data_IF_683628220317
#
_entry.id   IF_683628220317
#
_cell.length_a   1.000
_cell.length_b   1.000
_cell.length_c   1.000
_cell.angle_alpha   90.00
_cell.angle_beta   90.00
_cell.angle_gamma   90.00
#
_symmetry.space_group_name_H-M   'P 1'
#
loop_
_entity.id
_entity.type
_entity.pdbx_description
1 polymer ?
#
# COMPACT_ATOMS: atom_id res chain seq x y z
N UNK A 1 -21.64 0.60 -12.83
CA UNK A 1 -21.26 -0.74 -12.40
C UNK A 1 -20.50 -1.16 -13.73
N UNK A 2 -19.22 -1.81 -13.74
CA UNK A 2 -19.25 -2.57 -15.14
C UNK A 2 -20.33 -3.35 -15.81
N UNK A 3 -19.83 -3.46 -17.32
CA UNK A 3 -21.05 -3.87 -18.04
C UNK A 3 -21.28 -5.30 -17.53
N UNK A 4 -20.51 -6.11 -17.14
CA UNK A 4 -20.39 -7.57 -16.30
C UNK A 4 -20.98 -7.26 -14.76
N UNK A 5 -21.22 -6.26 -14.01
CA UNK A 5 -21.59 -6.32 -12.75
C UNK A 5 -22.61 -7.97 -12.51
N UNK A 6 -22.75 -8.59 -12.25
CA UNK A 6 -23.58 -9.72 -11.49
C UNK A 6 -23.97 -9.34 -10.10
N UNK A 7 -25.24 -9.60 -9.81
CA UNK A 7 -25.47 -9.81 -8.22
C UNK A 7 -25.68 -10.86 -7.67
N UNK A 8 -25.51 -11.23 -6.31
CA UNK A 8 -25.12 -12.09 -5.47
C UNK A 8 -26.17 -13.22 -5.60
N UNK A 9 -26.15 -14.09 -6.17
CA UNK A 9 -27.88 -14.44 -5.69
C UNK A 9 -27.76 -15.32 -4.34
N UNK A 10 -27.16 -15.93 -3.66
CA UNK A 10 -27.68 -16.34 -2.32
C UNK A 10 -27.94 -15.33 -1.30
N UNK A 11 -27.19 -13.97 -1.09
CA UNK A 11 -27.93 -12.91 -0.60
C UNK A 11 -29.12 -11.86 -0.96
N UNK A 12 -29.55 -11.79 -2.25
CA UNK A 12 -30.54 -11.07 -3.23
C UNK A 12 -30.18 -9.33 -2.66
N UNK A 13 -31.47 -8.87 -2.69
CA UNK A 13 -31.04 -7.46 -2.39
C UNK A 13 -30.71 -6.98 -0.73
N UNK A 14 -30.47 -8.11 -0.08
CA UNK A 14 -29.80 -7.79 1.31
C UNK A 14 -28.56 -7.54 1.00
N UNK A 15 -27.47 -7.79 0.10
CA UNK A 15 -26.64 -7.84 -0.20
C UNK A 15 -25.52 -6.73 -0.52
N UNK A 16 -24.63 -6.10 0.48
CA UNK A 16 -24.24 -4.50 -0.06
C UNK A 16 -23.75 -4.39 -1.38
N UNK A 17 -23.37 -4.81 -1.75
CA UNK A 17 -22.97 -5.23 -3.65
C UNK A 17 -24.08 -4.98 -4.14
N UNK A 18 -25.18 -5.60 -4.03
CA UNK A 18 -26.96 -5.63 -4.79
C UNK A 18 -27.56 -4.32 -4.32
N UNK A 19 -27.59 -3.35 -3.36
CA UNK A 19 -27.78 -2.43 -2.93
C UNK A 19 -27.08 -1.09 -3.66
N UNK A 20 -25.75 -1.54 -3.91
CA UNK A 20 -24.86 -0.77 -4.74
C UNK A 20 -25.51 -0.49 -6.21
N UNK A 21 -25.44 -1.34 -6.87
CA UNK A 21 -25.89 -1.88 -8.41
C UNK A 21 -27.05 -1.45 -8.15
N UNK A 22 -28.34 -1.42 -7.70
CA UNK A 22 -29.41 -0.66 -7.65
C UNK A 22 -29.20 0.53 -7.42
N UNK A 23 -28.29 1.29 -6.67
CA UNK A 23 -27.97 2.63 -6.47
C UNK A 23 -27.33 3.31 -7.84
N UNK A 24 -26.22 2.62 -8.04
CA UNK A 24 -25.95 2.99 -9.35
C UNK A 24 -27.11 2.88 -10.77
N UNK A 25 -27.78 2.49 -10.70
CA UNK A 25 -28.98 2.69 -11.45
C UNK A 25 -29.63 3.56 -11.93
N UNK A 26 -30.07 4.27 -10.12
CA UNK A 26 -31.07 4.98 -9.74
C UNK A 26 -30.22 6.65 -10.30
N UNK A 27 -28.88 6.91 -9.96
CA UNK A 27 -28.25 7.81 -9.70
C UNK A 27 -27.38 7.65 -10.75
N UNK A 28 -26.88 7.29 -11.70
CA UNK A 28 -25.63 6.62 -12.69
C UNK A 28 -24.33 6.96 -11.52
N UNK A 29 -23.74 6.35 -12.46
CA UNK A 29 -21.75 6.08 -12.08
C UNK A 29 -21.20 7.02 -11.17
N UNK A 30 -21.60 7.91 -12.07
CA UNK A 30 -20.89 9.33 -11.54
C UNK A 30 -21.14 9.66 -10.34
N UNK A 31 -22.55 10.09 -10.08
CA UNK A 31 -23.06 10.33 -8.87
C UNK A 31 -22.71 9.64 -7.81
N UNK A 32 -22.98 8.36 -7.77
CA UNK A 32 -22.75 6.99 -7.32
C UNK A 32 -21.66 7.52 -6.09
N UNK A 33 -20.38 7.45 -7.04
CA UNK A 33 -19.08 7.97 -7.39
C UNK A 33 -18.60 8.76 -5.47
N UNK A 34 -19.43 9.52 -6.18
CA UNK A 34 -19.68 11.06 -5.07
C UNK A 34 -20.37 10.78 -3.74
N UNK A 35 -21.47 10.36 -3.99
CA UNK A 35 -22.23 9.74 -2.79
C UNK A 35 -21.53 8.77 -1.74
N UNK A 36 -21.01 7.54 -2.40
CA UNK A 36 -20.14 6.41 -1.77
C UNK A 36 -18.97 6.95 -0.92
N UNK A 37 -18.34 8.71 -1.50
CA UNK A 37 -16.84 8.94 -0.68
C UNK A 37 -15.75 7.90 -1.61
N UNK A 38 -16.31 7.50 -2.83
CA UNK A 38 -15.34 5.91 -3.77
C UNK A 38 -13.75 7.05 -3.48
N UNK A 39 -13.98 7.98 -4.36
CA UNK A 39 -13.07 9.27 -4.31
C UNK A 39 -11.60 9.27 -3.15
N UNK A 40 -12.30 8.87 -2.38
CA UNK A 40 -11.48 9.08 -0.80
C UNK A 40 -10.77 7.89 -0.87
N UNK A 41 -11.33 6.70 -0.70
CA UNK A 41 -10.84 5.59 -0.83
C UNK A 41 -9.98 4.58 -1.45
N UNK A 42 -10.24 5.46 -2.98
CA UNK A 42 -9.79 5.64 -4.45
C UNK A 42 -8.21 6.16 -4.56
N UNK A 43 -7.61 7.24 -3.53
CA UNK A 43 -6.47 8.11 -3.27
C UNK A 43 -5.75 7.52 -2.40
N UNK A 44 -6.25 6.29 -1.23
CA UNK A 44 -5.82 5.88 -0.56
C UNK A 44 -5.18 4.75 -0.53
N UNK A 45 -5.96 3.71 -1.84
CA UNK A 45 -5.61 2.99 -2.62
C UNK A 45 -4.24 3.23 -3.56
N UNK A 46 -4.63 4.03 -4.15
CA UNK A 46 -3.94 4.76 -5.44
C UNK A 46 -2.46 4.96 -4.50
N UNK A 47 -2.32 5.65 -3.27
CA UNK A 47 -1.32 7.04 -2.75
C UNK A 47 -0.42 5.27 -1.89
N UNK A 48 -1.30 4.16 -1.56
CA UNK A 48 -0.52 2.80 -1.00
C UNK A 48 0.25 2.29 -2.07
N UNK A 49 -0.54 2.25 -3.64
CA UNK A 49 -0.05 0.99 -4.66
C UNK A 49 1.59 2.52 -5.20
N UNK A 50 1.14 3.43 -5.25
CA UNK A 50 2.71 4.22 -5.49
C UNK A 50 4.06 3.68 -4.31
N UNK A 51 3.34 4.01 -2.91
CA UNK A 51 3.86 3.95 -1.90
C UNK A 51 5.00 2.18 -1.93
N UNK A 52 4.04 0.86 -2.22
CA UNK A 52 4.54 -0.61 -2.49
C UNK A 52 5.30 -0.49 -3.99
N UNK A 53 4.87 0.56 -4.94
CA UNK A 53 6.05 0.69 -5.57
C UNK A 53 7.32 1.22 -5.48
N UNK A 54 7.25 2.40 -5.33
CA UNK A 54 8.61 3.14 -4.87
C UNK A 54 9.39 2.56 -3.76
N UNK A 55 8.81 1.96 -2.77
CA UNK A 55 9.74 1.40 -1.68
C UNK A 55 9.64 -0.42 -1.83
N UNK A 56 8.53 -0.77 -2.52
CA UNK A 56 8.63 -2.02 -2.72
C UNK A 56 9.96 -2.97 -3.45
N UNK A 57 10.34 -1.99 -3.66
CA UNK A 57 12.02 -2.50 -5.18
C UNK A 57 12.84 -1.93 -3.87
N UNK A 58 12.76 -1.67 -2.93
CA UNK A 58 14.06 -0.80 -2.11
C UNK A 58 14.00 -1.82 -1.00
N UNK A 59 12.51 -2.38 -0.53
CA UNK A 59 12.11 -3.47 0.30
C UNK A 59 12.12 -4.56 0.15
N UNK A 60 12.73 -5.05 -1.08
CA UNK A 60 12.81 -6.20 -1.09
C UNK A 60 13.80 -7.07 -0.19
N UNK A 61 15.12 -6.64 0.52
CA UNK A 61 15.66 -7.22 1.01
C UNK A 61 16.39 -6.01 2.76
N UNK A 62 15.56 -5.82 3.44
CA UNK A 62 16.80 -5.35 4.64
C UNK A 62 17.54 -7.42 4.13
N UNK A 63 18.73 -7.35 3.42
CA UNK A 63 19.51 -8.01 3.17
C UNK A 63 20.02 -8.46 4.55
N UNK A 64 19.70 -9.88 5.04
CA UNK A 64 20.13 -10.61 5.71
C UNK A 64 21.62 -9.90 6.19
N UNK A 65 22.26 -10.26 5.25
CA UNK A 65 23.62 -10.25 4.87
C UNK A 65 24.54 -8.91 5.60
N UNK A 66 22.97 -7.46 5.33
CA UNK A 66 23.84 -5.79 5.19
C UNK A 66 23.26 -6.07 7.33
N UNK A 67 22.45 -6.74 7.93
CA UNK A 67 22.14 -6.56 9.29
C UNK A 67 22.97 -7.86 9.99
N UNK A 68 23.71 -8.63 9.41
CA UNK A 68 24.82 -9.38 10.01
C UNK A 68 25.94 -8.31 10.09
N UNK A 69 26.46 -7.79 8.79
CA UNK A 69 27.55 -6.89 8.83
C UNK A 69 27.09 -6.40 10.11
N UNK A 70 26.38 -5.14 10.12
CA UNK A 70 25.75 -3.99 11.54
C UNK A 70 26.37 -4.44 13.17
N UNK A 71 25.61 -6.13 12.99
CA UNK A 71 25.82 -6.17 14.55
C UNK A 71 27.12 -7.35 14.76
N UNK A 72 28.14 -7.56 13.89
CA UNK A 72 29.30 -8.02 13.72
C UNK A 72 30.50 -6.89 14.11
N UNK A 73 30.51 -5.92 13.26
CA UNK A 73 30.86 -4.58 13.20
C UNK A 73 30.70 -3.61 14.54
N UNK A 74 30.16 -3.98 15.71
CA UNK A 74 29.93 -3.29 17.27
C UNK A 74 31.35 -3.93 17.63
N UNK A 75 31.89 -5.00 17.75
CA UNK A 75 32.57 -5.91 18.65
C UNK A 75 33.91 -5.89 18.21
N UNK A 76 34.76 -5.16 17.38
CA UNK A 76 35.85 -5.35 17.13
C UNK A 76 36.42 -3.89 15.88
N UNK A 77 36.33 -2.74 16.87
CA UNK A 77 37.20 -1.59 17.04
C UNK A 77 37.98 -1.28 17.93
N UNK A 78 38.85 -1.81 18.35
CA UNK A 78 40.01 -0.88 19.45
C UNK A 78 40.46 0.18 18.60
N UNK A 79 40.27 0.82 19.90
CA UNK A 79 40.83 2.63 19.75
C UNK A 79 42.18 2.64 18.83
N UNK A 80 42.17 3.36 18.02
CA UNK A 80 43.27 4.29 17.14
C UNK A 80 42.68 5.31 16.60
N UNK A 81 42.37 6.35 17.45
CA UNK A 81 42.55 7.62 17.06
C UNK A 81 44.00 7.71 17.31
N UNK A 82 44.73 8.32 16.02
CA UNK A 82 46.13 8.68 16.33
C UNK A 82 46.15 10.55 15.37
N UNK A 83 46.35 11.32 16.28
CA UNK A 83 45.99 12.71 15.39
C UNK A 83 47.19 13.08 15.14
N UNK A 84 48.29 12.41 14.90
CA UNK A 84 49.64 12.98 14.29
C UNK A 84 50.19 12.41 13.00
N UNK A 85 49.29 12.71 11.72
CA UNK A 85 49.88 12.06 10.47
C UNK A 85 49.54 12.97 9.56
N UNK A 86 49.70 14.34 9.61
CA UNK A 86 50.25 15.37 8.96
C UNK A 86 50.69 16.01 10.24
N UNK A 87 51.92 16.37 10.17
CA UNK A 87 52.97 17.65 10.25
C UNK A 87 54.50 17.13 10.12
#
# INVERSE_FOLDING_TARGET
PRHDAQYWPQEGDNHPRNQNLVRIEQVGRSQWKHESGYHRRSLSETAMFRFKVIFGTSCSRRTFDNQALSTFTGLCCPQSYDPFRYA
#
